data_IF_255690369040
#
_entry.id   IF_255690369040
#
_cell.length_a   1.000
_cell.length_b   1.000
_cell.length_c   1.000
_cell.angle_alpha   90.00
_cell.angle_beta   90.00
_cell.angle_gamma   90.00
#
_symmetry.space_group_name_H-M   'P 1'
#
loop_
_entity.id
_entity.type
_entity.pdbx_description
1 polymer ?
#
# COMPACT_ATOMS: atom_id res chain seq x y z
N UNK A 1 23.66 13.85 0.02
CA UNK A 1 22.65 12.62 0.75
C UNK A 1 21.30 13.09 0.00
N UNK A 2 20.56 12.50 -0.83
CA UNK A 2 19.21 12.97 -1.24
C UNK A 2 18.11 11.91 -0.68
N UNK A 3 17.97 12.24 1.00
CA UNK A 3 17.19 11.61 1.56
C UNK A 3 15.78 11.80 1.69
N UNK A 4 15.11 12.19 0.15
CA UNK A 4 14.14 12.14 -0.30
C UNK A 4 13.61 11.18 -1.06
N UNK A 5 14.51 10.55 -1.73
CA UNK A 5 14.30 9.32 -3.28
C UNK A 5 13.69 8.47 -2.33
N UNK A 6 13.45 7.57 -1.38
CA UNK A 6 12.00 6.74 -1.23
C UNK A 6 11.32 7.11 0.07
N UNK A 7 10.94 8.94 -0.30
CA UNK A 7 9.99 8.99 0.57
C UNK A 7 10.58 8.18 2.15
N UNK A 8 9.09 7.93 2.48
CA UNK A 8 9.18 6.86 3.52
C UNK A 8 9.60 5.52 3.80
N UNK A 9 10.42 5.03 2.49
CA UNK A 9 10.85 3.84 2.78
C UNK A 9 12.43 3.89 2.56
N UNK A 10 12.96 2.66 2.77
CA UNK A 10 14.44 2.44 2.28
C UNK A 10 14.84 2.40 1.34
N UNK A 11 15.89 3.45 0.93
CA UNK A 11 17.18 2.95 -0.36
C UNK A 11 17.91 1.40 0.05
N UNK A 12 17.92 0.61 -1.21
CA UNK A 12 18.67 -0.23 -1.11
C UNK A 12 19.78 -0.31 -2.53
N UNK A 13 20.67 -0.90 -2.46
CA UNK A 13 21.94 -1.02 -3.66
C UNK A 13 22.04 -2.06 -3.77
N UNK A 14 21.39 -2.61 -4.97
CA UNK A 14 22.05 -4.20 -5.65
C UNK A 14 23.38 -4.00 -6.34
N UNK A 15 24.07 -5.17 -6.00
CA UNK A 15 25.50 -4.92 -6.09
C UNK A 15 25.90 -4.95 -7.69
N UNK A 16 24.96 -5.20 -8.31
CA UNK A 16 25.62 -5.88 -10.50
C UNK A 16 24.25 -4.66 -10.82
N UNK A 17 23.84 -3.84 -10.28
CA UNK A 17 23.14 -2.73 -11.34
C UNK A 17 23.25 -1.18 -10.42
N UNK A 18 23.84 -0.03 -11.02
CA UNK A 18 23.95 0.72 -9.98
C UNK A 18 22.17 1.51 -9.81
N UNK A 19 20.89 0.87 -10.03
CA UNK A 19 19.80 1.03 -9.47
C UNK A 19 19.39 0.99 -8.45
N UNK A 20 18.93 2.33 -7.59
CA UNK A 20 18.59 2.43 -6.36
C UNK A 20 17.20 1.89 -6.50
N UNK A 21 16.83 0.92 -5.36
CA UNK A 21 15.65 0.91 -5.51
C UNK A 21 14.98 1.06 -4.06
N UNK A 22 13.53 1.46 -3.71
CA UNK A 22 12.92 1.95 -2.23
C UNK A 22 12.47 0.48 -1.84
N UNK A 23 12.52 0.54 -0.71
CA UNK A 23 11.61 -0.87 0.05
C UNK A 23 10.85 0.03 0.60
N UNK A 24 9.40 -0.07 0.18
CA UNK A 24 8.47 0.50 0.85
C UNK A 24 7.67 -0.37 2.28
N UNK A 25 7.19 0.23 3.33
CA UNK A 25 6.48 -0.36 4.00
C UNK A 25 5.48 -0.23 3.89
N UNK A 26 4.21 -1.23 4.24
CA UNK A 26 3.12 -1.59 3.85
C UNK A 26 2.15 -0.52 3.35
N UNK A 27 1.87 -0.04 3.74
CA UNK A 27 0.85 1.16 3.86
C UNK A 27 1.13 2.16 2.64
N UNK A 28 2.66 1.95 2.25
CA UNK A 28 2.73 2.63 0.39
C UNK A 28 3.23 2.10 -0.13
N UNK A 29 3.45 2.73 -1.33
CA UNK A 29 3.93 1.81 -2.89
C UNK A 29 3.98 2.76 -3.76
N UNK A 30 4.99 2.09 -5.21
CA UNK A 30 5.38 3.25 -5.93
C UNK A 30 6.97 2.92 -6.16
N UNK A 31 7.45 3.11 -6.67
CA UNK A 31 9.30 3.10 -7.41
C UNK A 31 9.80 4.04 -6.07
N UNK A 32 8.96 5.09 -5.82
CA UNK A 32 9.57 6.03 -4.29
C UNK A 32 8.83 5.94 -3.42
N UNK A 33 7.85 4.96 -2.78
CA UNK A 33 6.73 4.70 -1.52
C UNK A 33 6.00 6.00 -2.10
N UNK A 34 5.61 6.80 -2.75
CA UNK A 34 5.13 8.00 -3.10
C UNK A 34 3.52 8.04 -2.77
N UNK A 35 3.03 6.82 -3.10
CA UNK A 35 1.63 6.87 -2.74
C UNK A 35 1.50 6.16 -1.99
N UNK A 36 0.48 6.41 -0.80
CA UNK A 36 -0.07 5.90 0.63
C UNK A 36 -1.22 4.93 0.23
N UNK A 37 -1.15 3.81 0.77
CA UNK A 37 -2.91 2.95 0.19
C UNK A 37 -3.22 3.37 1.12
N UNK A 38 -4.86 3.76 0.89
CA UNK A 38 -5.58 3.98 1.82
C UNK A 38 -6.72 2.62 2.20
N UNK A 39 -6.98 2.59 2.84
CA UNK A 39 -7.39 1.49 3.42
C UNK A 39 -8.99 2.10 4.34
N UNK A 40 -9.93 1.71 3.33
CA UNK A 40 -11.31 2.11 3.77
C UNK A 40 -11.50 1.07 3.90
N UNK A 41 -12.57 0.62 5.61
CA UNK A 41 -12.75 -0.53 6.40
C UNK A 41 -14.63 -0.73 6.59
N UNK A 42 -14.84 -1.69 6.09
CA UNK A 42 -16.80 -1.51 6.06
C UNK A 42 -16.88 -2.69 6.58
N UNK A 43 -18.21 -1.93 7.45
CA UNK A 43 -18.62 -2.87 7.57
C UNK A 43 -20.08 -2.99 7.91
N UNK A 44 -20.49 -4.21 7.40
CA UNK A 44 -21.45 -4.81 6.61
C UNK A 44 -22.96 -5.38 7.19
N UNK A 45 -23.81 -5.25 7.64
CA UNK A 45 -24.72 -6.28 7.99
C UNK A 45 -25.61 -6.58 7.00
N UNK A 46 -25.59 -8.04 6.49
CA UNK A 46 -26.04 -8.64 5.42
C UNK A 46 -27.80 -9.11 6.35
N UNK A 47 -28.46 -8.66 5.79
CA UNK A 47 -30.07 -9.30 6.33
C UNK A 47 -30.48 -10.14 5.31
N UNK A 48 -31.03 -11.26 5.40
CA UNK A 48 -31.36 -12.14 4.12
C UNK A 48 -33.47 -12.01 5.13
N UNK A 49 -34.45 -11.12 4.01
CA UNK A 49 -35.76 -11.30 5.13
C UNK A 49 -36.18 -12.54 3.74
N UNK A 50 -36.20 -13.17 4.54
CA UNK A 50 -37.46 -14.07 3.62
C UNK A 50 -39.07 -13.58 3.78
N UNK A 51 -39.29 -13.38 2.53
CA UNK A 51 -41.11 -13.03 2.71
C UNK A 51 -41.44 -14.72 2.90
N UNK A 52 -41.94 -14.53 3.65
CA UNK A 52 -43.37 -15.64 3.96
C UNK A 52 -44.49 -15.50 3.45
N UNK A 53 -44.86 -15.73 1.75
CA UNK A 53 -45.94 -15.47 1.41
C UNK A 53 -47.14 -16.51 2.33
N UNK A 54 -48.04 -15.93 3.52
CA UNK A 54 -49.04 -16.04 4.07
C UNK A 54 -50.33 -16.43 3.04
#
# INVERSE_FOLDING_TARGET
>A
MKNWYCNRGIIIHFNDNKTNKCLCPPSYFGDRCQWQNQRISLTLQLVHRVETYT
#
